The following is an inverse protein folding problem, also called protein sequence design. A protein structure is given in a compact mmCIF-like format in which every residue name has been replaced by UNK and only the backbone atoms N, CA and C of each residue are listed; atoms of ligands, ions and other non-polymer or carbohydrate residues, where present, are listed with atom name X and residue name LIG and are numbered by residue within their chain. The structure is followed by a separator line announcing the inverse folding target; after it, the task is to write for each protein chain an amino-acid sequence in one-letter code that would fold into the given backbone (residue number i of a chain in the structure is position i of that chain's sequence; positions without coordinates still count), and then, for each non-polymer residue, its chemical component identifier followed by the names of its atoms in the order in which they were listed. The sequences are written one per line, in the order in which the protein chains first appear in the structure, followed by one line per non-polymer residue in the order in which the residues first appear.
data_IF_472497955025
#
_entry.id   IF_472497955025
#
_cell.length_a   1.000
_cell.length_b   1.000
_cell.length_c   1.000
_cell.angle_alpha   90.00
_cell.angle_beta   90.00
_cell.angle_gamma   90.00
#
_symmetry.space_group_name_H-M   'P 1'
#
loop_
_entity.id
_entity.type
_entity.pdbx_description
1 polymer ?
#
# COMPACT_ATOMS: atom_id res chain seq x y z
N UNK A 1 -6.03 -5.09 -16.00
CA UNK A 1 -4.30 -5.09 -15.35
C UNK A 1 -4.77 -4.67 -13.96
N UNK A 2 -4.72 -5.99 -13.12
CA UNK A 2 -4.73 -5.33 -11.29
C UNK A 2 -3.20 -5.12 -11.10
N UNK A 3 -3.39 -3.79 -10.30
CA UNK A 3 -2.05 -3.73 -10.06
C UNK A 3 -2.01 -3.88 -8.15
N UNK A 4 -1.15 -5.03 -8.07
CA UNK A 4 -0.86 -5.18 -6.22
C UNK A 4 0.51 -4.41 -5.64
N UNK A 5 0.41 -4.27 -4.73
CA UNK A 5 1.77 -3.63 -3.51
C UNK A 5 1.34 -4.99 -2.43
N UNK A 6 2.45 -4.93 -1.95
CA UNK A 6 2.28 -5.76 -0.67
C UNK A 6 3.55 -5.16 -0.19
N UNK A 7 2.48 -4.45 1.42
CA UNK A 7 3.06 -3.80 2.20
C UNK A 7 3.50 -4.35 3.31
N UNK A 8 4.64 -4.90 3.66
CA UNK A 8 5.69 -5.62 4.30
C UNK A 8 5.27 -4.84 6.08
N UNK A 9 5.01 -3.90 6.32
CA UNK A 9 5.28 -3.25 7.78
C UNK A 9 4.08 -2.75 7.60
N UNK A 10 2.84 -3.54 8.71
CA UNK A 10 1.54 -2.35 9.16
C UNK A 10 1.62 -3.07 10.97
N UNK A 11 1.56 -2.21 11.24
CA UNK A 11 1.44 -2.01 13.03
C UNK A 11 -0.21 -2.05 13.46
N UNK A 12 -1.68 -2.15 12.26
CA UNK A 12 -2.62 -2.13 12.49
C UNK A 12 -3.07 -4.00 11.60
N UNK A 13 -3.66 -4.90 13.07
CA UNK A 13 -4.19 -5.95 11.81
C UNK A 13 -5.83 -5.75 11.17
N UNK A 14 -5.74 -6.05 9.89
CA UNK A 14 -6.56 -5.51 9.13
C UNK A 14 -7.07 -7.27 8.22
N UNK A 15 -8.22 -7.20 8.30
CA UNK A 15 -8.98 -8.49 7.82
C UNK A 15 -8.88 -8.90 6.36
N UNK A 16 -8.52 -9.84 5.99
CA UNK A 16 -8.98 -10.27 4.47
C UNK A 16 -10.29 -9.74 4.67
N UNK A 17 -10.42 -8.93 2.97
CA UNK A 17 -11.65 -7.87 2.66
C UNK A 17 -12.23 -6.80 3.09
N UNK A 18 -11.72 -6.18 4.26
CA UNK A 18 -11.66 -5.28 4.26
C UNK A 18 -11.27 -3.90 3.08
N UNK A 19 -12.01 -2.57 3.45
CA UNK A 19 -11.56 -1.50 2.84
C UNK A 19 -10.39 -0.81 3.74
N UNK A 20 -9.64 -0.26 2.41
CA UNK A 20 -8.45 0.44 2.88
C UNK A 20 -8.15 1.38 2.02
N UNK A 21 -7.97 2.29 2.72
CA UNK A 21 -7.16 3.80 2.33
C UNK A 21 -5.52 4.27 2.57
N UNK A 22 -5.11 4.06 1.12
CA UNK A 22 -3.56 4.12 1.69
C UNK A 22 -2.61 5.14 1.00
N UNK A 23 -1.68 5.72 1.76
CA UNK A 23 -0.68 6.81 1.09
C UNK A 23 0.80 5.93 0.87
N UNK A 24 0.75 5.59 -0.85
CA UNK A 24 2.05 5.64 -1.17
C UNK A 24 2.68 6.93 -1.54
N UNK A 25 4.34 6.67 -1.10
CA UNK A 25 5.60 7.36 -1.58
C UNK A 25 6.11 6.58 -2.57
N UNK A 26 6.74 6.91 -3.92
CA UNK A 26 7.16 6.03 -4.47
C UNK A 26 8.72 7.30 -4.30
N UNK A 27 10.06 5.98 -4.49
CA UNK A 27 10.96 7.21 -4.51
C UNK A 27 11.27 8.03 -5.97
N UNK A 28 11.81 9.41 -5.98
CA UNK A 28 11.90 9.80 -7.27
C UNK A 28 12.91 8.97 -8.64
N UNK A 29 12.35 8.60 -9.50
CA UNK A 29 12.76 7.97 -10.73
C UNK A 29 13.85 9.18 -11.28
N UNK A 30 15.40 9.19 -10.58
CA UNK A 30 15.99 10.12 -11.55
C UNK A 30 16.34 11.40 -10.26
N UNK A 31 16.80 12.31 -10.64
CA UNK A 31 16.71 13.73 -10.34
C UNK A 31 15.53 14.35 -10.10
N UNK A 32 14.55 13.53 -9.74
CA UNK A 32 13.41 13.99 -9.48
C UNK A 32 12.85 14.16 -8.18
N UNK A 33 11.41 14.73 -7.96
CA UNK A 33 11.02 14.40 -6.53
C UNK A 33 10.09 13.31 -6.22
N UNK A 34 9.96 12.53 -5.03
CA UNK A 34 9.29 10.99 -4.80
C UNK A 34 7.43 11.33 -5.28
N UNK A 35 6.98 10.55 -5.89
CA UNK A 35 5.77 11.05 -5.73
C UNK A 35 4.87 10.40 -4.66
N UNK A 36 4.00 10.67 -4.47
CA UNK A 36 2.71 10.42 -3.47
C UNK A 36 1.75 9.96 -4.24
N UNK A 37 1.08 8.72 -4.30
CA UNK A 37 -0.44 7.68 -4.63
C UNK A 37 -1.15 7.85 -3.53
N UNK A 38 -2.44 8.80 -3.36
CA UNK A 38 -3.07 8.24 -2.83
C UNK A 38 -4.27 7.05 -3.30
N UNK A 39 -4.30 5.69 -2.53
CA UNK A 39 -4.75 4.83 -3.28
C UNK A 39 -6.03 4.30 -2.03
N UNK A 40 -7.58 3.65 -2.86
CA UNK A 40 -8.32 3.27 -2.57
C UNK A 40 -8.21 1.49 -2.57
N UNK A 41 -8.76 0.75 -1.75
CA UNK A 41 -8.47 -1.18 -1.99
C UNK A 41 -8.66 -1.35 -1.54
N UNK A 42 -8.95 -3.11 -1.79
CA UNK A 42 -9.06 -3.99 -0.56
C UNK A 42 -8.26 -4.82 -0.35
N UNK A 43 -8.49 -5.46 1.18
CA UNK A 43 -7.00 -6.50 1.20
C UNK A 43 -7.79 -7.65 0.82
N UNK A 44 -6.27 -7.87 -0.06
CA UNK A 44 -6.92 -9.62 -0.91
C UNK A 44 -6.36 -10.70 0.34
N UNK A 45 -4.95 -10.26 0.31
CA UNK A 45 -4.37 -11.57 1.76
C UNK A 45 -3.67 -10.43 3.16
N UNK A 46 -3.77 -11.57 3.70
CA UNK A 46 -2.33 -10.89 4.97
C UNK A 46 -1.93 -12.29 5.48
N UNK A 47 -0.73 -11.96 5.57
CA UNK A 47 0.94 -12.78 6.10
C UNK A 47 1.29 -12.66 7.18
N UNK A 48 0.72 -13.47 8.45
CA UNK A 48 1.24 -13.40 9.70
C UNK A 48 2.47 -13.80 10.02
N UNK A 49 3.30 -14.26 9.05
CA UNK A 49 4.23 -14.78 9.54
C UNK A 49 5.46 -14.02 8.56
N UNK A 50 5.50 -12.65 9.45
CA UNK A 50 7.10 -11.80 9.03
C UNK A 50 7.40 -11.63 10.46
N UNK A 51 8.94 -11.26 9.96
CA UNK A 51 9.93 -11.40 11.16
C UNK A 51 9.52 -10.10 11.95
N UNK A 52 9.84 -10.20 13.44
CA UNK A 52 9.92 -9.31 14.38
C UNK A 52 8.23 -8.50 14.63
N UNK A 53 7.41 -9.29 14.67
CA UNK A 53 5.75 -9.15 15.21
C UNK A 53 4.93 -8.81 13.83
N UNK A 54 5.57 -8.43 12.72
CA UNK A 54 5.07 -7.89 12.05
C UNK A 54 4.14 -8.50 11.18
N UNK A 55 3.51 -7.93 9.69
CA UNK A 55 2.14 -9.11 9.26
C UNK A 55 2.11 -8.29 8.05
N UNK A 56 2.39 -8.94 6.78
CA UNK A 56 2.34 -8.65 5.36
C UNK A 56 0.61 -7.80 4.89
N UNK A 57 0.52 -7.02 3.99
CA UNK A 57 -0.70 -7.42 3.18
C UNK A 57 -0.64 -6.90 1.69
N UNK A 58 -1.49 -7.77 1.24
CA UNK A 58 -1.91 -7.50 -0.31
C UNK A 58 -2.72 -6.69 -0.60
N UNK A 59 -3.11 -5.87 -0.91
CA UNK A 59 -3.62 -4.64 -1.41
C UNK A 59 -4.39 -4.90 -2.95
N UNK A 60 -4.97 -5.29 -3.18
CA UNK A 60 -5.94 -4.74 -4.99
C UNK A 60 -6.16 -3.52 -4.98
N UNK A 61 -5.80 -2.56 -5.38
CA UNK A 61 -5.78 -1.00 -5.92
C UNK A 61 -7.45 -1.14 -6.61
N UNK A 62 -8.02 -0.44 -6.55
CA UNK A 62 -9.79 -0.17 -7.32
C UNK A 62 -9.48 1.36 -7.58
N UNK A 63 -8.61 2.44 -7.31
CA UNK A 63 -8.70 4.20 -7.31
C UNK A 63 -7.45 4.24 -7.13
N UNK A 64 -6.80 5.06 -7.71
CA UNK A 64 -5.32 5.63 -7.91
C UNK A 64 -5.59 7.62 -7.98
N UNK A 65 -5.28 8.30 -7.21
CA UNK A 65 -4.67 9.56 -7.49
C UNK A 65 -3.03 9.87 -7.29
N UNK A 66 -2.67 10.87 -7.72
CA UNK A 66 -1.22 11.16 -8.10
C UNK A 66 -1.82 12.62 -6.61
N UNK A 67 -1.48 12.32 -5.87
CA UNK A 67 -1.70 14.16 -5.21
C UNK A 67 0.05 14.87 -5.75
N UNK A 68 -0.03 16.20 -5.75
CA UNK A 68 0.88 17.29 -5.94
C UNK A 68 1.36 17.43 -4.03
N UNK A 69 2.81 17.51 -4.44
CA UNK A 69 3.67 17.95 -3.37
C UNK A 69 3.30 19.60 -3.09
N UNK A 70 3.56 19.63 -1.90
CA UNK A 70 3.22 21.21 -1.38
C UNK A 70 4.85 21.30 -1.31
#
# INVERSE_FOLDING_TARGET
MHSYIAIRYCDRSTAVGSQVEVLLEFPPQARGNSILVWCTGKVLRVERELKDGKFGIAVGFEQLQVLPRA
#
